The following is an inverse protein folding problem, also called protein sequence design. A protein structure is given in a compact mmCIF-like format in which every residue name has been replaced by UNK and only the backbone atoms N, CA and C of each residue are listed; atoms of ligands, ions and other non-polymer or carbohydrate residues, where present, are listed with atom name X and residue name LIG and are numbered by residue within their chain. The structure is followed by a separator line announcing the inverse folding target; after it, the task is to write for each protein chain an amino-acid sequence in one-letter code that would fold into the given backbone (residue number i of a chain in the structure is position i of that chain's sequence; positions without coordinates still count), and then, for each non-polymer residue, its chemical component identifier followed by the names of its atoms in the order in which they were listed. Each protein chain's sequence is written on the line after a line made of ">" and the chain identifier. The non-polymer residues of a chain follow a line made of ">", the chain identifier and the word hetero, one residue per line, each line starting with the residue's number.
data_IF_601275592138
#
_entry.id   IF_601275592138
#
_cell.length_a   1.000
_cell.length_b   1.000
_cell.length_c   1.000
_cell.angle_alpha   90.00
_cell.angle_beta   90.00
_cell.angle_gamma   90.00
#
_symmetry.space_group_name_H-M   'P 1'
#
loop_
_entity.id
_entity.type
_entity.pdbx_description
1 polymer ?
#
# COMPACT_ATOMS: atom_id res chain seq x y z
N UNK A 1 -24.85 5.75 -5.05
CA UNK A 1 -25.02 5.19 -3.64
C UNK A 1 -23.15 5.02 -3.36
N UNK A 2 -22.60 5.47 -2.10
CA UNK A 2 -20.95 5.02 -1.99
C UNK A 2 -20.96 3.81 -1.72
N UNK A 3 -19.77 3.74 -1.71
CA UNK A 3 -19.17 2.39 -1.23
C UNK A 3 -19.80 1.54 0.35
N UNK A 4 -20.10 2.44 0.89
CA UNK A 4 -20.10 2.41 2.58
C UNK A 4 -21.25 2.27 2.36
N UNK A 5 -22.30 2.57 1.96
CA UNK A 5 -23.35 2.77 1.73
C UNK A 5 -24.21 0.83 1.40
N UNK A 6 -23.89 0.82 0.09
CA UNK A 6 -23.73 -0.38 -0.28
C UNK A 6 -23.77 -1.70 1.07
N UNK A 7 -24.63 -2.55 0.70
CA UNK A 7 -24.61 -3.95 1.38
C UNK A 7 -25.18 -5.00 0.76
N UNK A 8 -24.65 -6.31 -0.01
CA UNK A 8 -25.00 -7.58 -0.47
C UNK A 8 -26.23 -8.18 0.51
N UNK A 9 -27.26 -8.79 0.31
CA UNK A 9 -28.04 -9.40 1.51
C UNK A 9 -26.96 -10.77 1.99
N UNK A 10 -27.05 -10.92 3.34
CA UNK A 10 -26.66 -11.71 4.03
C UNK A 10 -24.76 -11.06 3.80
N UNK A 11 -24.42 -10.12 4.08
CA UNK A 11 -23.08 -9.44 4.23
C UNK A 11 -23.05 -9.45 5.72
N UNK A 12 -21.50 -10.18 6.03
CA UNK A 12 -20.82 -9.90 7.53
C UNK A 12 -19.97 -8.90 7.80
N UNK A 13 -19.36 -8.66 8.62
CA UNK A 13 -18.67 -7.20 8.78
C UNK A 13 -17.26 -7.51 8.79
N UNK A 14 -16.29 -7.22 8.19
CA UNK A 14 -15.32 -7.42 8.35
C UNK A 14 -14.20 -6.15 8.69
N UNK A 15 -13.20 -7.16 9.60
CA UNK A 15 -12.44 -5.46 10.26
C UNK A 15 -10.69 -6.19 9.37
N UNK A 16 -9.80 -5.24 10.08
CA UNK A 16 -8.39 -5.68 10.09
C UNK A 16 -7.82 -5.22 11.48
N UNK A 17 -7.06 -6.40 11.50
CA UNK A 17 -6.21 -6.19 13.17
C UNK A 17 -4.97 -5.40 12.08
N UNK A 18 -4.41 -4.31 12.80
CA UNK A 18 -3.20 -3.02 12.73
C UNK A 18 -1.93 -3.48 13.51
N UNK A 19 -1.06 -3.06 12.70
CA UNK A 19 0.64 -2.96 13.85
C UNK A 19 0.36 -1.63 14.90
N UNK A 20 0.89 -1.55 15.97
CA UNK A 20 1.27 -0.74 16.64
C UNK A 20 2.42 -0.42 16.76
N UNK A 21 3.03 -0.99 15.94
CA UNK A 21 4.90 -0.55 15.46
C UNK A 21 5.15 0.28 14.28
N UNK A 22 6.01 0.63 13.97
CA UNK A 22 6.62 1.17 13.26
C UNK A 22 7.38 0.42 11.83
N UNK A 23 8.27 0.08 12.93
CA UNK A 23 9.08 -1.33 11.59
C UNK A 23 9.15 -2.76 13.03
N UNK A 24 8.43 -3.88 13.22
CA UNK A 24 9.14 -4.77 13.71
C UNK A 24 8.90 -6.25 13.17
N UNK A 25 9.68 -7.06 13.38
CA UNK A 25 9.50 -8.37 13.04
C UNK A 25 8.13 -9.20 13.60
N UNK A 26 7.64 -9.94 12.94
CA UNK A 26 6.39 -10.86 13.59
C UNK A 26 6.81 -12.55 13.52
N UNK A 27 7.18 -12.40 15.20
CA UNK A 27 7.56 -13.74 15.30
C UNK A 27 6.47 -15.12 15.50
N UNK A 28 5.42 -14.38 15.78
CA UNK A 28 4.39 -15.31 15.95
C UNK A 28 3.18 -14.73 15.95
N UNK A 29 1.84 -15.55 15.37
CA UNK A 29 0.34 -14.70 15.25
C UNK A 29 -0.34 -15.92 15.50
N UNK A 30 -0.89 -15.87 16.43
CA UNK A 30 -2.36 -16.57 17.32
C UNK A 30 -3.43 -15.84 16.95
N UNK A 31 -4.10 -17.11 15.97
CA UNK A 31 -5.75 -16.49 15.56
C UNK A 31 -6.80 -17.43 16.45
N UNK A 32 -6.57 -18.28 17.20
CA UNK A 32 -7.54 -19.73 17.47
C UNK A 32 -8.44 -19.06 18.60
N UNK A 33 -8.20 -18.23 19.16
CA UNK A 33 -9.17 -17.57 20.21
C UNK A 33 -10.37 -16.74 19.22
N UNK A 34 -9.75 -16.22 18.71
CA UNK A 34 -10.67 -15.60 17.33
C UNK A 34 -11.34 -15.98 16.66
N UNK A 35 -10.86 -16.99 15.96
CA UNK A 35 -11.33 -18.23 15.44
C UNK A 35 -12.36 -19.14 15.63
N UNK A 36 -12.39 -18.89 17.00
CA UNK A 36 -13.08 -19.89 18.02
C UNK A 36 -14.60 -19.01 18.70
N UNK A 37 -14.44 -17.82 18.53
CA UNK A 37 -15.14 -17.02 19.36
C UNK A 37 -16.54 -17.07 18.33
N UNK A 38 -17.97 -17.07 19.51
CA UNK A 38 -19.63 -17.37 18.54
C UNK A 38 -19.86 -15.90 17.50
N UNK A 39 -20.05 -16.46 16.32
CA UNK A 39 -20.21 -15.29 15.15
C UNK A 39 -19.18 -14.89 14.36
N UNK A 40 -18.30 -15.06 14.79
CA UNK A 40 -16.83 -15.16 13.69
C UNK A 40 -17.52 -16.36 12.61
N UNK A 41 -16.70 -15.69 11.72
CA UNK A 41 -16.96 -17.18 10.56
C UNK A 41 -15.93 -17.01 9.77
N UNK A 42 -14.85 -16.29 9.51
CA UNK A 42 -13.65 -16.14 8.89
C UNK A 42 -12.53 -15.40 9.84
N UNK A 43 -11.46 -15.98 9.92
CA UNK A 43 -10.18 -15.03 9.98
C UNK A 43 -9.08 -15.66 9.08
N UNK A 44 -8.15 -14.55 8.44
CA UNK A 44 -7.18 -14.59 7.57
C UNK A 44 -5.87 -13.78 7.92
N UNK A 45 -5.00 -14.46 7.62
CA UNK A 45 -3.26 -14.05 7.56
C UNK A 45 -2.70 -13.69 6.21
N UNK A 46 -1.47 -13.57 6.43
CA UNK A 46 -0.45 -13.82 5.15
C UNK A 46 -0.50 -15.07 4.73
N UNK A 47 -1.13 -16.12 5.78
CA UNK A 47 -0.45 -17.13 5.16
C UNK A 47 -1.75 -18.17 4.07
N UNK A 48 -3.15 -17.07 4.45
CA UNK A 48 -4.07 -17.22 3.58
C UNK A 48 -3.74 -16.20 1.95
N UNK A 49 -2.95 -15.68 2.02
CA UNK A 49 -2.43 -15.20 0.55
C UNK A 49 -1.52 -16.07 -0.24
N UNK A 50 -1.76 -15.84 -1.46
CA UNK A 50 -0.32 -16.52 -2.24
C UNK A 50 0.72 -15.36 -2.48
N UNK A 51 2.10 -16.16 -2.23
CA UNK A 51 3.42 -15.30 -2.41
C UNK A 51 3.61 -15.23 -3.97
N UNK A 52 4.32 -13.90 -4.03
CA UNK A 52 4.78 -13.82 -5.52
C UNK A 52 6.06 -13.69 -5.73
N UNK A 53 6.75 -13.75 -6.63
CA UNK A 53 8.03 -13.92 -6.68
C UNK A 53 8.32 -12.18 -6.49
N UNK A 54 9.65 -12.37 -6.32
CA UNK A 54 10.61 -10.52 -6.30
C UNK A 54 10.72 -10.48 -7.50
N UNK A 55 9.96 -9.81 -8.44
CA UNK A 55 10.17 -9.44 -9.85
C UNK A 55 9.53 -8.02 -10.05
N UNK A 56 10.05 -6.86 -11.31
CA UNK A 56 9.16 -5.70 -11.28
C UNK A 56 8.67 -6.32 -12.81
N UNK A 57 7.60 -5.97 -13.00
CA UNK A 57 6.76 -6.22 -13.92
C UNK A 57 6.06 -5.09 -14.39
N UNK A 58 6.03 -4.90 -15.80
CA UNK A 58 5.50 -3.85 -16.99
C UNK A 58 6.37 -2.67 -17.12
N UNK A 59 6.13 -1.26 -17.74
CA UNK A 59 6.89 -0.50 -18.11
C UNK A 59 7.96 0.24 -17.05
N UNK A 60 9.26 0.44 -17.18
CA UNK A 60 10.32 0.65 -16.52
C UNK A 60 9.41 1.61 -15.87
N UNK A 61 8.63 2.36 -16.14
CA UNK A 61 8.29 3.96 -15.18
C UNK A 61 7.05 3.59 -14.65
N UNK A 62 6.78 2.69 -14.44
CA UNK A 62 5.65 2.28 -14.08
C UNK A 62 5.34 1.24 -13.41
N UNK A 63 6.75 0.24 -13.15
CA UNK A 63 6.87 -1.32 -13.04
C UNK A 63 6.66 -1.68 -11.42
N UNK A 64 5.86 -3.01 -11.18
CA UNK A 64 5.23 -2.89 -10.25
C UNK A 64 5.86 -4.42 -9.39
N UNK A 65 5.89 -4.25 -8.77
CA UNK A 65 7.08 -5.97 -7.75
C UNK A 65 5.60 -6.04 -6.82
N UNK A 66 5.00 -7.46 -7.02
CA UNK A 66 3.48 -7.49 -6.53
C UNK A 66 4.17 -8.28 -5.07
N UNK A 67 5.69 -8.96 -4.90
CA UNK A 67 6.02 -9.40 -3.59
C UNK A 67 5.92 -8.27 -2.78
N UNK A 68 6.52 -6.91 -3.33
CA UNK A 68 5.65 -5.76 -2.09
C UNK A 68 4.51 -5.44 -2.23
N UNK A 69 3.92 -5.73 -3.25
CA UNK A 69 2.50 -5.26 -2.90
C UNK A 69 1.46 -6.29 -2.42
N UNK A 70 1.44 -7.69 -2.31
CA UNK A 70 1.35 -8.61 -1.15
C UNK A 70 1.58 -8.05 0.12
N UNK A 71 2.70 -8.11 0.62
CA UNK A 71 3.16 -7.41 1.63
C UNK A 71 2.49 -6.49 2.52
N UNK A 72 2.59 -5.45 1.22
CA UNK A 72 1.77 -4.07 1.73
C UNK A 72 0.24 -4.78 2.16
N UNK A 73 -0.41 -5.19 1.49
CA UNK A 73 -1.81 -6.13 1.90
C UNK A 73 -2.10 -6.52 3.22
N UNK A 74 -1.00 -7.85 3.39
CA UNK A 74 -1.17 -8.08 4.80
C UNK A 74 0.36 -8.37 4.86
N UNK A 75 0.75 -7.77 6.47
CA UNK A 75 2.14 -7.97 6.44
C UNK A 75 2.48 -10.09 6.58
N UNK A 76 3.47 -9.79 6.41
CA UNK A 76 4.37 -11.55 6.05
C UNK A 76 5.59 -11.39 7.19
N UNK A 77 6.55 -11.02 6.89
CA UNK A 77 7.72 -11.16 8.23
C UNK A 77 8.01 -10.30 8.67
N UNK A 78 7.78 -8.61 8.70
CA UNK A 78 7.65 -7.87 9.23
C UNK A 78 6.31 -6.54 9.13
N UNK A 79 5.94 -6.14 9.82
CA UNK A 79 4.99 -4.52 9.55
C UNK A 79 6.14 -3.87 9.33
N UNK A 80 5.80 -2.57 8.62
CA UNK A 80 7.23 -1.89 7.58
C UNK A 80 6.15 -0.49 8.46
N UNK A 81 5.11 -0.19 8.82
CA UNK A 81 4.78 0.95 9.41
C UNK A 81 3.86 0.72 10.42
N UNK A 82 3.43 1.99 11.33
CA UNK A 82 1.86 2.01 12.08
C UNK A 82 0.88 1.75 11.33
N UNK A 83 -0.49 0.79 11.90
CA UNK A 83 -1.39 1.02 10.61
C UNK A 83 -1.28 -0.31 9.53
N UNK A 84 -0.28 -0.90 9.73
CA UNK A 84 -0.18 -1.94 8.55
C UNK A 84 -0.90 -3.40 9.01
N UNK A 85 -1.67 -3.63 7.81
CA UNK A 85 -2.41 -4.76 8.02
C UNK A 85 -1.50 -6.28 8.66
N UNK A 86 -2.40 -7.10 9.66
CA UNK A 86 -1.58 -8.09 10.61
C UNK A 86 -2.43 -9.32 10.26
N UNK A 87 -3.89 -9.04 10.24
CA UNK A 87 -4.58 -10.40 10.02
C UNK A 87 -6.13 -9.58 9.74
N UNK A 88 -6.91 -10.24 9.05
CA UNK A 88 -8.36 -9.38 8.92
C UNK A 88 -9.27 -10.67 9.43
N UNK A 89 -10.81 -9.88 10.07
CA UNK A 89 -11.58 -11.23 10.60
C UNK A 89 -13.05 -10.86 10.22
N UNK A 90 -14.03 -11.80 9.75
CA UNK A 90 -15.19 -11.37 9.32
C UNK A 90 -16.31 -12.28 10.59
N UNK A 91 -16.85 -11.07 10.64
CA UNK A 91 -18.23 -11.09 12.11
C UNK A 91 -19.50 -11.15 11.57
N UNK A 92 -20.38 -11.68 12.42
CA UNK A 92 -22.01 -11.35 12.39
C UNK A 92 -22.41 -9.93 12.36
N UNK A 93 -21.57 -9.38 12.84
CA UNK A 93 -21.79 -8.00 13.08
C UNK A 93 -20.59 -7.11 13.53
N UNK A 94 -20.69 -5.94 13.86
CA UNK A 94 -19.04 -5.20 13.82
C UNK A 94 -18.25 -5.60 15.36
N UNK A 95 -19.23 -5.43 16.78
CA UNK A 95 -18.94 -5.91 17.76
C UNK A 95 -18.53 -7.47 18.14
N UNK A 96 -18.63 -8.02 17.66
CA UNK A 96 -18.34 -9.24 17.50
C UNK A 96 -16.95 -8.97 16.65
N UNK A 97 -16.55 -8.42 15.41
CA UNK A 97 -15.57 -8.50 14.95
C UNK A 97 -14.47 -7.92 15.70
N UNK A 98 -14.96 -6.45 16.26
CA UNK A 98 -14.06 -5.84 17.03
C UNK A 98 -13.72 -6.61 18.35
N UNK A 99 -14.34 -7.35 19.13
CA UNK A 99 -13.86 -8.47 20.05
C UNK A 99 -12.91 -9.91 19.33
N UNK A 100 -12.93 -9.99 18.24
CA UNK A 100 -12.48 -11.16 17.30
C UNK A 100 -11.10 -10.44 17.12
N UNK A 101 -11.05 -8.91 17.02
CA UNK A 101 -9.48 -8.63 17.09
C UNK A 101 -8.64 -8.67 18.32
N UNK A 102 -9.32 -8.28 19.19
CA UNK A 102 -8.58 -8.00 20.60
C UNK A 102 -8.39 -9.82 21.16
N UNK A 103 -8.81 -10.90 20.34
CA UNK A 103 -8.61 -12.53 20.89
C UNK A 103 -7.34 -12.47 20.21
N UNK A 104 -6.64 -11.95 18.66
CA UNK A 104 -5.60 -12.45 18.07
C UNK A 104 -4.21 -11.64 18.76
N UNK A 105 -3.45 -12.37 18.97
CA UNK A 105 -2.08 -12.32 19.86
C UNK A 105 -1.07 -12.30 18.61
N UNK A 106 -0.27 -11.51 18.80
CA UNK A 106 1.11 -11.22 17.48
C UNK A 106 2.35 -10.60 18.74
N UNK A 107 2.79 -11.80 18.29
CA UNK A 107 4.45 -11.22 18.96
C UNK A 107 5.47 -10.92 18.10
N UNK A 108 5.38 -9.53 18.76
CA UNK A 108 6.68 -8.14 17.75
C UNK A 108 8.13 -8.23 18.75
N UNK A 109 9.28 -8.03 17.45
CA UNK A 109 10.43 -7.78 17.48
C UNK A 109 10.43 -6.50 16.88
N UNK A 110 10.60 -5.52 17.97
CA UNK A 110 10.55 -4.01 17.71
C UNK A 110 11.88 -3.49 16.89
N UNK A 111 12.07 -3.35 15.98
CA UNK A 111 12.81 -3.09 15.07
C UNK A 111 13.12 -1.83 14.90
N UNK A 112 14.60 -1.15 14.94
CA UNK A 112 14.84 -0.11 14.53
C UNK A 112 14.15 0.79 13.33
N UNK A 113 13.84 2.33 12.98
CA UNK A 113 13.15 2.58 11.96
C UNK A 113 13.88 4.21 11.54
N UNK A 114 13.62 4.43 10.52
CA UNK A 114 13.79 5.57 9.85
C UNK A 114 12.66 6.45 9.35
N UNK A 115 12.20 7.30 9.80
CA UNK A 115 10.58 7.83 9.19
C UNK A 115 11.07 9.00 7.83
N UNK A 116 12.22 9.83 8.21
CA UNK A 116 12.75 10.83 7.05
C UNK A 116 13.77 10.20 6.07
N UNK A 117 13.22 10.63 4.90
CA UNK A 117 13.87 10.17 3.22
C UNK A 117 15.29 10.68 3.72
N UNK A 118 16.13 11.06 4.39
CA UNK A 118 16.96 12.29 4.15
C UNK A 118 17.96 10.97 5.37
N UNK A 119 17.24 10.41 6.20
CA UNK A 119 17.70 9.73 7.36
C UNK A 119 18.08 8.50 6.74
N UNK A 120 16.80 7.79 6.50
CA UNK A 120 16.59 6.54 5.70
C UNK A 120 17.32 6.12 4.19
N UNK A 121 18.39 7.31 3.59
CA UNK A 121 18.91 7.39 2.79
C UNK A 121 20.52 7.03 3.33
N UNK A 122 21.06 7.58 4.62
CA UNK A 122 22.46 7.45 5.33
C UNK A 122 22.71 5.65 4.97
N UNK A 123 23.76 5.34 4.84
CA UNK A 123 24.75 4.64 4.75
C UNK A 123 24.17 3.02 5.91
N UNK A 124 24.37 3.64 7.17
CA UNK A 124 23.54 3.13 8.44
C UNK A 124 22.56 2.99 9.03
N UNK A 125 21.72 3.84 7.97
CA UNK A 125 20.29 3.93 8.39
C UNK A 125 19.76 1.96 8.61
N UNK A 126 19.09 1.80 9.29
CA UNK A 126 18.00 0.33 9.30
C UNK A 126 17.13 -0.01 8.29
N UNK A 127 17.65 -0.93 7.78
CA UNK A 127 17.36 -1.09 6.01
C UNK A 127 15.84 -1.99 6.68
N UNK A 128 14.52 -1.30 5.36
CA UNK A 128 13.50 -2.04 5.28
C UNK A 128 13.30 -3.31 4.97
N UNK A 129 14.42 -3.68 4.10
CA UNK A 129 14.88 -4.59 3.34
C UNK A 129 15.68 -5.47 3.35
N UNK A 130 16.09 -5.85 3.60
CA UNK A 130 17.71 -6.47 4.23
C UNK A 130 18.16 -7.06 2.48
N UNK A 131 17.19 -7.57 1.47
CA UNK A 131 17.99 -7.60 -0.07
C UNK A 131 17.56 -6.64 -0.98
N UNK A 132 17.24 -5.35 -0.83
CA UNK A 132 17.27 -4.53 -1.52
C UNK A 132 18.44 -3.67 -2.23
N UNK A 133 18.17 -4.04 -3.27
CA UNK A 133 19.47 -3.60 -4.04
C UNK A 133 18.98 -2.46 -5.23
N UNK A 134 19.88 -0.83 -4.95
CA UNK A 134 19.27 -0.25 -5.86
C UNK A 134 19.29 -0.26 -7.17
N UNK A 135 18.08 -0.08 -7.78
CA UNK A 135 18.17 -0.03 -9.21
C UNK A 135 18.69 1.04 -10.22
N UNK A 136 18.85 1.07 -11.41
CA UNK A 136 19.17 1.88 -11.78
C UNK A 136 20.34 2.62 -11.90
N UNK A 137 21.67 2.07 -11.33
CA UNK A 137 22.93 2.40 -11.42
C UNK A 137 23.74 1.30 -11.93
N UNK A 138 24.57 1.76 -12.81
CA UNK A 138 26.00 0.70 -13.37
C UNK A 138 27.05 0.74 -12.75
N UNK A 139 28.19 0.39 -12.26
CA UNK A 139 27.62 -1.29 -12.00
C UNK A 139 26.59 -1.48 -11.18
N UNK A 140 25.80 -2.45 -10.88
CA UNK A 140 25.11 -2.56 -10.07
C UNK A 140 25.69 -2.63 -8.35
N UNK A 141 25.57 -1.84 -7.67
CA UNK A 141 25.79 -2.22 -5.95
C UNK A 141 25.41 -3.70 -5.78
N UNK A 142 26.76 -3.64 -5.11
CA UNK A 142 26.51 -5.43 -4.30
C UNK A 142 26.29 -4.95 -2.71
N UNK A 143 25.88 -3.97 -1.73
CA UNK A 143 25.09 -3.93 -0.94
C UNK A 143 23.77 -3.60 -0.85
N UNK A 144 22.95 -3.92 0.01
CA UNK A 144 21.56 -3.47 -0.18
C UNK A 144 21.48 -1.79 0.27
N UNK A 145 20.49 -1.17 -0.03
CA UNK A 145 20.02 0.39 0.98
C UNK A 145 18.42 0.61 0.64
N UNK A 146 18.32 1.40 1.30
CA UNK A 146 17.01 1.85 1.38
C UNK A 146 16.18 2.49 -0.01
N UNK A 147 17.22 3.12 -0.74
CA UNK A 147 17.14 3.76 -1.88
C UNK A 147 16.72 2.58 -3.05
N UNK A 148 15.34 2.71 -3.12
CA UNK A 148 15.00 1.78 -4.28
C UNK A 148 15.09 1.73 -5.93
N UNK A 149 15.59 3.22 -6.24
CA UNK A 149 16.14 3.20 -7.41
C UNK A 149 16.55 4.92 -7.83
N UNK A 150 17.77 4.63 -8.65
CA UNK A 150 18.19 5.40 -9.22
C UNK A 150 17.67 6.21 -10.51
N UNK A 151 17.03 7.47 -10.86
CA UNK A 151 17.15 7.87 -12.33
C UNK A 151 18.28 8.79 -12.54
N UNK A 152 18.54 9.29 -13.61
CA UNK A 152 19.40 10.04 -14.25
C UNK A 152 19.05 10.63 -15.30
N UNK A 153 18.59 12.02 -15.88
CA UNK A 153 18.28 11.91 -17.26
C UNK A 153 19.32 13.05 -17.63
N UNK A 154 19.71 13.22 -18.72
CA UNK A 154 20.48 14.44 -19.01
C UNK A 154 20.34 14.58 -20.54
N UNK A 155 19.84 16.04 -20.79
CA UNK A 155 20.00 16.54 -22.15
C UNK A 155 21.02 17.75 -22.37
N UNK A 156 21.23 17.72 -23.61
CA UNK A 156 22.32 18.58 -24.00
C UNK A 156 23.57 18.95 -23.07
N UNK A 157 24.58 19.90 -23.07
CA UNK A 157 25.83 20.37 -22.97
C UNK A 157 25.28 20.92 -21.56
N UNK A 158 25.65 20.60 -20.36
CA UNK A 158 25.16 21.55 -19.06
C UNK A 158 26.38 22.26 -19.22
N UNK A 159 27.74 21.76 -19.14
CA UNK A 159 28.71 22.77 -19.11
C UNK A 159 28.79 23.97 -19.70
N UNK A 160 28.52 24.17 -21.47
CA UNK A 160 28.34 25.04 -22.26
C UNK A 160 26.91 25.92 -21.37
N UNK A 161 25.82 25.08 -21.00
CA UNK A 161 25.00 25.85 -20.67
C UNK A 161 24.98 26.61 -19.13
N UNK A 162 26.11 26.38 -18.42
CA UNK A 162 26.29 27.00 -17.30
C UNK A 162 27.29 28.16 -17.51
N UNK A 163 28.08 27.89 -18.35
CA UNK A 163 28.97 29.23 -19.16
C UNK A 163 27.89 30.31 -19.89
N UNK A 164 27.34 29.67 -20.19
CA UNK A 164 26.15 31.31 -20.84
C UNK A 164 25.15 31.95 -19.73
N UNK A 165 24.88 31.21 -18.13
CA UNK A 165 24.24 31.80 -17.41
C UNK A 165 24.89 33.29 -16.86
N UNK A 166 23.88 34.25 -17.06
CA UNK A 166 24.44 35.67 -15.93
C UNK A 166 24.10 35.50 -14.99
N UNK A 167 22.67 34.67 -14.79
CA UNK A 167 22.99 34.36 -12.85
C UNK A 167 22.98 33.23 -12.51
N UNK A 168 23.24 32.60 -11.69
CA UNK A 168 22.95 31.05 -11.42
C UNK A 168 22.26 30.91 -10.12
N UNK A 169 21.40 30.55 -9.84
CA UNK A 169 20.66 30.52 -8.42
C UNK A 169 20.70 28.62 -7.94
N UNK A 170 20.89 28.87 -7.13
CA UNK A 170 21.17 26.93 -5.82
C UNK A 170 20.27 27.17 -5.01
N UNK A 171 19.62 26.57 -4.73
CA UNK A 171 18.53 26.76 -3.42
C UNK A 171 17.99 25.00 -3.07
N UNK A 172 17.40 24.43 -2.06
CA UNK A 172 17.56 23.08 -1.26
C UNK A 172 16.03 23.44 -0.80
N UNK A 173 14.64 22.62 -0.94
CA UNK A 173 13.57 22.53 -1.03
C UNK A 173 13.15 20.94 -0.28
N UNK A 174 12.22 20.96 0.52
CA UNK A 174 11.32 19.87 1.47
C UNK A 174 9.90 20.20 1.30
N UNK A 175 9.68 18.94 1.08
CA UNK A 175 8.10 18.75 1.22
C UNK A 175 7.29 17.80 2.15
N UNK A 176 7.15 18.40 2.90
CA UNK A 176 6.25 17.31 3.64
C UNK A 176 5.19 16.13 3.27
N UNK A 177 5.08 14.82 3.82
CA UNK A 177 4.43 14.06 3.58
C UNK A 177 2.81 14.55 3.67
N UNK A 178 1.77 14.45 2.77
CA UNK A 178 0.50 15.04 2.87
C UNK A 178 -0.64 13.89 2.70
N UNK A 179 -1.33 13.47 3.65
CA UNK A 179 -2.34 12.51 2.99
C UNK A 179 -3.50 13.51 2.35
N UNK A 180 -4.32 13.09 1.54
CA UNK A 180 -4.97 13.25 0.32
C UNK A 180 -6.65 14.16 1.21
N UNK A 181 -6.51 13.94 2.46
CA UNK A 181 -7.74 14.39 2.37
C UNK A 181 -9.24 13.90 2.74
N UNK A 182 -9.32 13.28 1.40
CA UNK A 182 -10.94 13.05 0.77
C UNK A 182 -11.84 12.39 2.21
N UNK A 183 -13.27 12.69 1.87
CA UNK A 183 -14.23 12.45 3.14
C UNK A 183 -14.75 11.36 3.39
N UNK A 184 -15.11 10.57 1.86
CA UNK A 184 -15.27 9.30 2.29
C UNK A 184 -13.90 8.05 2.31
N UNK A 185 -14.18 7.71 3.77
CA UNK A 185 -13.00 6.89 3.93
C UNK A 185 -12.79 5.24 2.99
N UNK A 186 -11.84 4.61 2.91
CA UNK A 186 -11.59 3.17 1.84
C UNK A 186 -13.30 2.35 2.75
N UNK A 187 -13.71 1.85 1.25
CA UNK A 187 -14.98 1.18 1.71
C UNK A 187 -14.76 -0.01 0.62
N UNK A 188 -15.04 -0.91 0.70
CA UNK A 188 -15.89 -2.54 -0.34
C UNK A 188 -16.71 -3.44 0.64
N UNK A 189 -17.87 -3.78 -0.33
CA UNK A 189 -18.19 -4.77 -0.10
C UNK A 189 -18.24 -5.71 -1.32
N UNK A 190 -17.75 -7.15 -0.69
CA UNK A 190 -16.96 -8.34 -1.92
C UNK A 190 -18.11 -9.64 -1.41
N UNK A 191 -18.17 -10.28 -2.62
CA UNK A 191 -18.90 -11.83 -2.75
C UNK A 191 -17.47 -12.46 -3.26
N UNK A 192 -17.71 -13.73 -3.04
CA UNK A 192 -16.82 -14.96 -3.59
C UNK A 192 -18.25 -15.67 -3.33
N UNK A 193 -18.27 -16.26 -5.15
CA UNK A 193 -19.53 -17.44 -5.41
C UNK A 193 -19.24 -19.02 -4.88
N UNK A 194 -19.53 -19.92 -4.77
CA UNK A 194 -18.39 -21.44 -5.18
C UNK A 194 -17.73 -21.73 -5.94
N UNK A 195 -17.97 -21.37 -7.14
CA UNK A 195 -17.43 -21.22 -8.19
C UNK A 195 -16.19 -20.52 -8.47
N UNK A 196 -15.94 -19.23 -8.04
CA UNK A 196 -14.85 -18.53 -7.41
C UNK A 196 -15.19 -17.28 -8.24
N UNK A 197 -16.32 -17.23 -8.81
CA UNK A 197 -16.53 -15.79 -9.19
C UNK A 197 -16.59 -14.81 -8.23
N UNK A 198 -16.07 -13.54 -8.47
CA UNK A 198 -15.65 -12.58 -7.07
C UNK A 198 -16.78 -11.25 -7.45
N UNK A 199 -17.26 -10.27 -6.88
CA UNK A 199 -18.17 -9.54 -7.23
C UNK A 199 -17.60 -8.28 -6.29
N UNK A 200 -17.04 -7.25 -6.80
CA UNK A 200 -16.30 -6.23 -5.84
C UNK A 200 -17.62 -4.88 -5.97
N UNK A 201 -17.41 -4.46 -4.80
CA UNK A 201 -17.96 -3.17 -5.18
C UNK A 201 -17.40 -2.18 -4.29
N UNK A 202 -16.59 -1.20 -4.56
CA UNK A 202 -15.68 -0.68 -3.71
C UNK A 202 -15.27 1.22 -4.19
N UNK A 203 -14.61 1.99 -3.17
CA UNK A 203 -14.70 3.14 -3.12
C UNK A 203 -13.43 3.26 -4.16
N UNK A 204 -13.41 3.64 -5.39
CA UNK A 204 -12.13 3.40 -5.88
C UNK A 204 -12.39 4.48 -7.70
N UNK A 205 -11.02 4.87 -8.07
CA UNK A 205 -10.73 6.08 -9.00
C UNK A 205 -10.35 5.07 -9.69
N UNK A 206 -10.11 3.89 -9.83
CA UNK A 206 -9.41 2.77 -10.86
C UNK A 206 -10.20 1.62 -10.42
N UNK A 207 -11.57 0.92 -11.36
CA UNK A 207 -11.83 -0.26 -10.79
C UNK A 207 -11.30 -1.18 -11.59
N UNK A 208 -10.79 -1.21 -12.86
CA UNK A 208 -10.23 -1.69 -13.43
C UNK A 208 -8.90 -2.33 -13.12
N UNK A 209 -7.82 -0.91 -12.19
CA UNK A 209 -6.70 -1.51 -12.05
C UNK A 209 -7.18 -2.47 -10.39
N UNK A 210 -8.47 -2.18 -9.43
CA UNK A 210 -8.90 -2.76 -8.13
C UNK A 210 -9.52 -4.57 -8.55
N UNK A 211 -9.97 -4.10 -10.34
CA UNK A 211 -9.76 -5.82 -10.71
C UNK A 211 -8.85 -6.71 -10.94
N UNK A 212 -7.89 -5.98 -11.54
CA UNK A 212 -6.10 -6.74 -12.03
C UNK A 212 -5.41 -6.39 -11.26
N UNK A 213 -5.47 -5.95 -9.57
CA UNK A 213 -4.78 -6.33 -8.76
C UNK A 213 -5.13 -7.27 -7.82
N UNK A 214 -6.39 -7.43 -7.79
CA UNK A 214 -7.05 -7.73 -6.89
C UNK A 214 -7.21 -9.36 -7.33
N UNK A 215 -6.98 -9.57 -8.63
CA UNK A 215 -6.93 -10.61 -9.53
C UNK A 215 -5.78 -11.67 -9.11
N UNK A 216 -5.21 -10.72 -9.68
CA UNK A 216 -3.21 -11.04 -9.57
C UNK A 216 -2.59 -11.27 -8.30
N UNK A 217 -3.03 -10.72 -7.12
CA UNK A 217 -2.79 -10.69 -5.58
C UNK A 217 -3.28 -12.07 -5.10
N UNK A 218 -4.38 -12.82 -5.78
CA UNK A 218 -5.13 -13.39 -5.48
C UNK A 218 -5.01 -14.97 -6.42
N UNK A 219 -3.77 -14.65 -7.36
CA UNK A 219 -3.83 -15.93 -8.53
C UNK A 219 -4.82 -16.44 -8.96
N UNK A 220 -5.83 -15.59 -9.27
CA UNK A 220 -7.44 -15.77 -10.42
C UNK A 220 -7.19 -15.29 -11.98
N UNK A 221 -8.04 -15.74 -12.08
CA UNK A 221 -8.12 -15.53 -13.65
C UNK A 221 -8.79 -13.97 -13.14
N UNK A 222 -8.38 -13.09 -14.21
CA UNK A 222 -8.82 -11.68 -13.97
C UNK A 222 -10.28 -11.56 -14.49
N UNK A 223 -11.03 -12.53 -15.36
CA UNK A 223 -12.16 -12.97 -15.83
C UNK A 223 -13.36 -13.01 -14.95
N UNK A 224 -12.79 -13.84 -13.76
CA UNK A 224 -13.67 -14.36 -12.72
C UNK A 224 -13.84 -13.06 -11.53
N UNK A 225 -13.21 -12.05 -11.69
CA UNK A 225 -13.24 -10.90 -10.90
C UNK A 225 -13.65 -9.93 -11.46
N UNK A 226 -14.76 -8.99 -11.37
CA UNK A 226 -15.56 -8.02 -11.58
C UNK A 226 -16.17 -7.10 -10.60
N UNK A 227 -15.17 -6.16 -10.83
CA UNK A 227 -15.61 -4.68 -9.71
C UNK A 227 -16.52 -3.53 -10.34
N UNK A 228 -17.65 -3.67 -9.90
CA UNK A 228 -18.36 -2.52 -9.76
C UNK A 228 -18.29 -1.20 -9.79
N UNK A 229 -18.41 -0.08 -10.11
CA UNK A 229 -18.28 1.49 -10.08
C UNK A 229 -19.41 1.63 -8.72
N UNK A 230 -18.83 2.11 -7.63
CA UNK A 230 -19.55 2.66 -6.83
C UNK A 230 -19.48 3.98 -6.68
N UNK A 231 -20.39 5.36 -6.36
CA UNK A 231 -19.93 6.92 -6.09
C UNK A 231 -18.79 6.73 -5.43
N UNK A 232 -18.04 7.66 -5.07
CA UNK A 232 -16.51 8.07 -4.68
C UNK A 232 -16.65 9.25 -3.98
N UNK A 233 -16.89 9.49 -2.47
CA UNK A 233 -16.32 10.59 -1.83
C UNK A 233 -15.01 11.14 -1.93
N UNK A 234 -14.14 11.51 -3.03
CA UNK A 234 -13.26 11.98 -3.25
C UNK A 234 -12.03 10.93 -3.15
N UNK A 235 -11.07 11.22 -4.02
CA UNK A 235 -9.78 9.98 -3.96
C UNK A 235 -8.28 10.53 -4.11
N UNK A 236 -7.86 11.79 -5.18
CA UNK A 236 -7.04 12.68 -5.49
C UNK A 236 -5.88 12.25 -5.54
N UNK A 237 -6.05 10.92 -6.16
CA UNK A 237 -4.78 9.98 -6.06
C UNK A 237 -4.58 8.87 -5.11
N UNK A 238 -5.12 8.83 -3.82
CA UNK A 238 -4.95 7.87 -3.08
C UNK A 238 -6.03 6.71 -2.90
N UNK A 239 -6.56 6.48 -3.85
CA UNK A 239 -7.93 5.66 -4.03
C UNK A 239 -8.17 5.16 -5.52
N UNK A 240 -6.66 5.00 -5.95
CA UNK A 240 -6.28 4.14 -7.38
C UNK A 240 -5.41 2.69 -7.44
N UNK A 241 -5.17 2.51 -5.87
CA UNK A 241 -4.61 1.12 -6.04
C UNK A 241 -5.47 0.02 -4.61
N UNK A 242 -5.21 -1.30 -4.30
CA UNK A 242 -6.19 -1.96 -3.57
C UNK A 242 -5.67 -1.69 -2.04
N UNK A 243 -6.64 -2.23 -0.92
CA UNK A 243 -6.55 -2.24 0.47
C UNK A 243 -6.83 -3.68 1.09
N UNK A 244 -8.41 -2.85 0.82
CA UNK A 244 -9.57 -3.67 1.82
C UNK A 244 -9.99 -5.27 0.75
N UNK A 245 -10.02 -4.72 -0.56
CA UNK A 245 -10.64 -5.73 -1.43
C UNK A 245 -10.12 -7.13 -1.70
N UNK A 246 -8.67 -7.48 -1.38
CA UNK A 246 -8.41 -8.82 -1.62
C UNK A 246 -8.56 -9.26 -0.20
N UNK A 247 -8.37 -8.52 0.85
CA UNK A 247 -8.76 -9.34 2.13
C UNK A 247 -9.93 -9.95 2.44
N UNK A 248 -10.97 -8.79 2.02
CA UNK A 248 -12.49 -9.36 1.83
C UNK A 248 -12.95 -10.08 1.34
N UNK A 249 -12.15 -10.56 -0.37
CA UNK A 249 -12.50 -11.55 -0.89
C UNK A 249 -12.15 -12.84 -0.81
N UNK A 250 -10.87 -12.49 0.50
CA UNK A 250 -10.23 -13.85 1.22
C UNK A 250 -11.61 -14.49 2.33
N UNK A 251 -11.63 -13.48 3.15
CA UNK A 251 -12.81 -13.55 3.95
C UNK A 251 -14.14 -14.04 3.39
N UNK A 252 -14.24 -12.88 2.62
CA UNK A 252 -15.60 -13.80 1.80
C UNK A 252 -15.71 -15.25 1.24
N UNK A 253 -14.74 -15.91 0.69
CA UNK A 253 -14.66 -17.57 0.35
C UNK A 253 -14.32 -17.91 1.46
N UNK A 254 -13.83 -17.71 2.09
CA UNK A 254 -13.80 -18.51 3.71
C UNK A 254 -14.83 -18.66 4.44
N UNK A 255 -15.49 -17.60 4.52
CA UNK A 255 -16.92 -17.69 5.07
C UNK A 255 -18.22 -17.91 4.80
N UNK A 256 -18.10 -18.28 3.16
CA UNK A 256 -19.08 -18.64 2.21
C UNK A 256 -20.26 -17.58 2.27
N UNK A 257 -19.79 -15.83 2.60
CA UNK A 257 -21.07 -14.98 2.51
C UNK A 257 -19.97 -13.84 2.25
N UNK A 258 -20.57 -12.84 1.37
CA UNK A 258 -20.64 -11.29 1.22
C UNK A 258 -19.78 -10.60 2.35
N UNK A 259 -18.47 -10.24 2.12
CA UNK A 259 -18.18 -9.05 3.38
C UNK A 259 -17.83 -7.77 3.04
N UNK A 260 -18.39 -7.11 4.27
CA UNK A 260 -18.39 -5.32 3.99
C UNK A 260 -17.62 -5.42 4.68
N UNK A 261 -16.58 -4.29 4.43
CA UNK A 261 -15.12 -3.19 4.90
C UNK A 261 -15.48 -2.11 4.95
N UNK A 262 -14.93 -1.30 5.78
CA UNK A 262 -15.30 0.29 6.19
C UNK A 262 -13.72 0.50 6.95
N UNK A 263 -12.97 1.45 6.40
CA UNK A 263 -12.13 1.78 7.04
C UNK A 263 -12.45 3.22 7.94
N UNK A 264 -12.32 3.21 9.17
CA UNK A 264 -12.48 4.53 10.04
C UNK A 264 -11.62 5.37 10.04
N UNK A 265 -11.84 6.52 9.77
CA UNK A 265 -11.24 8.18 9.65
C UNK A 265 -9.43 7.56 9.83
N UNK A 266 -9.04 7.46 11.29
CA UNK A 266 -7.92 6.58 11.94
C UNK A 266 -6.97 5.88 10.64
N UNK A 267 -7.84 4.22 10.59
CA UNK A 267 -6.69 3.69 9.86
C UNK A 267 -7.10 4.30 8.41
N UNK A 268 -7.46 5.53 7.38
CA UNK A 268 -7.00 5.65 6.18
C UNK A 268 -6.20 7.08 7.08
N UNK A 269 -5.82 7.59 7.77
CA UNK A 269 -4.82 8.29 7.85
C UNK A 269 -3.29 6.99 8.12
N UNK A 270 -3.62 6.15 8.76
CA UNK A 270 -2.22 5.60 9.21
C UNK A 270 -2.01 4.12 8.23
N UNK A 271 -2.74 3.75 7.09
CA UNK A 271 -2.63 2.40 6.50
C UNK A 271 -3.11 3.08 5.09
N UNK A 272 -3.03 3.86 4.66
CA UNK A 272 -2.97 4.46 3.02
C UNK A 272 -1.96 5.14 2.67
N UNK A 273 -1.72 5.33 1.92
CA UNK A 273 -0.69 5.65 0.74
C UNK A 273 -0.74 7.45 0.71
N UNK A 274 0.06 8.49 1.39
CA UNK A 274 0.08 9.91 1.17
C UNK A 274 0.79 10.22 0.21
N UNK A 275 0.91 11.36 -0.49
CA UNK A 275 1.98 11.46 -1.17
C UNK A 275 2.81 11.79 -0.22
N UNK A 276 4.00 11.11 -0.85
CA UNK A 276 5.40 11.13 -0.62
C UNK A 276 5.92 12.50 -0.14
N UNK A 277 6.87 12.84 1.19
CA UNK A 277 7.67 13.87 1.09
C UNK A 277 8.99 13.70 0.20
N UNK A 278 9.19 14.91 -0.09
CA UNK A 278 10.90 14.59 -0.56
C UNK A 278 11.70 15.77 -0.26
N UNK A 279 12.96 15.74 -0.62
CA UNK A 279 14.44 16.51 -0.53
C UNK A 279 14.72 17.08 -1.58
N UNK A 280 14.88 17.95 -1.99
CA UNK A 280 15.01 18.48 -3.67
C UNK A 280 16.25 19.26 -3.64
N UNK A 281 17.79 19.20 -4.12
CA UNK A 281 18.71 20.20 -4.64
C UNK A 281 18.50 20.39 -5.78
N UNK A 282 18.09 22.33 -6.02
CA UNK A 282 17.84 22.74 -7.44
C UNK A 282 18.76 23.48 -7.68
N UNK A 283 19.72 23.52 -8.97
CA UNK A 283 20.73 24.83 -10.11
C UNK A 283 19.96 25.20 -10.95
N UNK A 284 19.89 26.47 -11.10
CA UNK A 284 19.20 27.00 -12.59
C UNK A 284 19.74 27.91 -13.00
N UNK A 285 20.50 28.08 -13.97
CA UNK A 285 21.12 28.88 -15.02
C UNK A 285 20.29 29.93 -15.90
N UNK A 286 20.62 31.09 -15.92
CA UNK A 286 19.47 32.00 -16.42
C UNK A 286 20.59 33.41 -17.21
N UNK A 287 20.44 33.37 -18.33
CA UNK A 287 20.82 35.49 -18.70
C UNK A 287 19.82 36.29 -18.05
N UNK A 288 20.23 37.50 -18.58
CA UNK A 288 19.81 39.11 -17.86
C UNK A 288 18.41 38.73 -18.25
N UNK A 289 18.23 38.76 -19.43
CA UNK A 289 16.91 38.65 -20.40
C UNK A 289 16.29 37.46 -19.73
N UNK A 290 16.33 36.51 -18.96
CA UNK A 290 15.65 35.42 -18.51
C UNK A 290 15.29 34.04 -18.82
N UNK A 291 16.18 34.17 -20.08
CA UNK A 291 16.47 32.58 -20.38
C UNK A 291 17.05 31.49 -19.88
N UNK A 292 16.34 30.70 -19.49
CA UNK A 292 17.34 29.60 -19.16
C UNK A 292 18.19 28.81 -19.69
N UNK A 293 19.50 28.75 -19.28
CA UNK A 293 20.48 27.86 -20.23
C UNK A 293 20.60 26.91 -19.68
N UNK A 294 20.47 26.48 -18.32
CA UNK A 294 20.74 25.07 -18.11
C UNK A 294 20.18 25.19 -16.53
N UNK A 295 19.97 23.41 -16.09
CA UNK A 295 19.06 23.08 -14.78
C UNK A 295 19.68 21.16 -14.54
#
# INVERSE_FOLDING_TARGET
>A
MYAADYTMPGAIIGKILRSPHAHARIRSIDTSRAAKLPGVKAVVTAKDLPDHKFEYVGPERVAVNFWHVTRNIMAREKVLYEGHAVAGVAAVDAATADEALSLIEVEYEVLPHAIDVDEAMKEDAPLLFEDMITRGVEPAPTKPSNISKRLEFKLGDLDAGWAQADVIVEDEFKTAAVHQGYIEPHACCVRVDPDGQTEIWSSSQGHFVVRALTAKLLNKPVGDVRCAPAEIGGGFGGKTVIYLEPVAALLSQKSGRPVKMTMTREEVFKATGPTSGGSMWVKMGATKDGKITAA
#
